data_IF_828836860848
#
_entry.id   IF_828836860848
#
_cell.length_a   1.000
_cell.length_b   1.000
_cell.length_c   1.000
_cell.angle_alpha   90.00
_cell.angle_beta   90.00
_cell.angle_gamma   90.00
#
_symmetry.space_group_name_H-M   'P 1'
#
loop_
_entity.id
_entity.type
_entity.pdbx_description
1 polymer ?
#
# COMPACT_ATOMS: atom_id res chain seq x y z
N UNK A 1 -7.31 -16.11 -11.45
CA UNK A 1 -6.11 -16.99 -10.93
C UNK A 1 -5.10 -15.95 -10.07
N UNK A 2 -4.94 -15.85 -8.83
CA UNK A 2 -4.51 -14.68 -8.65
C UNK A 2 -3.22 -15.57 -7.28
N UNK A 3 -2.16 -15.73 -7.89
CA UNK A 3 -1.26 -16.27 -7.35
C UNK A 3 0.28 -15.58 -8.04
N UNK A 4 1.04 -14.71 -7.21
CA UNK A 4 1.92 -15.24 -6.20
C UNK A 4 2.71 -14.42 -5.42
N UNK A 5 2.86 -14.25 -4.48
CA UNK A 5 4.06 -13.59 -3.44
C UNK A 5 5.32 -14.45 -3.16
N UNK A 6 6.46 -14.06 -3.90
CA UNK A 6 7.40 -13.97 -2.97
C UNK A 6 8.11 -12.94 -3.42
N UNK A 7 7.19 -11.70 -2.98
CA UNK A 7 7.48 -10.11 -3.73
C UNK A 7 7.03 -9.83 -5.14
N UNK A 8 6.81 -10.82 -5.94
CA UNK A 8 5.96 -10.36 -7.29
C UNK A 8 4.78 -10.04 -7.46
N UNK A 9 4.28 -9.56 -6.40
CA UNK A 9 2.98 -8.92 -6.52
C UNK A 9 1.85 -9.28 -6.21
N UNK A 10 1.61 -10.11 -5.46
CA UNK A 10 0.24 -10.82 -5.09
C UNK A 10 -0.96 -9.58 -4.80
N UNK A 11 -2.01 -10.03 -5.05
CA UNK A 11 -3.18 -9.21 -5.50
C UNK A 11 -2.55 -7.50 -6.33
N UNK A 12 -4.37 -7.07 -6.09
CA UNK A 12 -4.09 -5.75 -6.71
C UNK A 12 -3.54 -4.48 -6.01
N UNK A 13 -2.75 -3.67 -6.45
CA UNK A 13 -2.91 -2.69 -5.73
C UNK A 13 -3.71 -2.07 -4.25
N UNK A 14 -4.97 -2.46 -4.95
CA UNK A 14 -6.03 -2.11 -3.82
C UNK A 14 -6.08 -3.16 -2.85
N UNK A 15 -5.81 -4.11 -3.01
CA UNK A 15 -5.48 -4.95 -2.05
C UNK A 15 -4.89 -5.34 -0.66
N UNK A 16 -3.74 -4.17 -0.91
CA UNK A 16 -2.52 -4.16 -0.24
C UNK A 16 -2.67 -2.86 1.01
N UNK A 17 -2.83 -3.12 2.46
CA UNK A 17 -2.84 -2.39 3.17
C UNK A 17 -1.37 -1.19 3.28
N UNK A 18 -2.17 0.35 3.73
CA UNK A 18 -1.05 0.84 4.10
C UNK A 18 -0.38 0.94 5.20
N UNK A 19 0.66 0.96 5.28
CA UNK A 19 1.36 1.02 6.63
C UNK A 19 2.39 2.34 6.50
N UNK A 20 2.93 3.08 7.92
CA UNK A 20 3.87 3.62 7.94
C UNK A 20 5.08 2.97 8.18
N UNK A 21 5.81 4.19 6.66
CA UNK A 21 7.03 3.40 6.52
C UNK A 21 8.35 4.16 7.37
N UNK A 22 9.33 3.51 7.36
CA UNK A 22 10.64 4.19 8.44
C UNK A 22 10.73 5.25 8.51
N UNK A 23 10.43 6.24 7.27
CA UNK A 23 10.80 7.15 6.73
C UNK A 23 10.01 8.32 6.94
N UNK A 24 8.48 8.20 7.34
CA UNK A 24 7.31 8.95 7.17
C UNK A 24 6.89 8.39 6.01
N UNK A 25 6.99 8.10 5.54
CA UNK A 25 6.39 7.61 3.98
C UNK A 25 5.43 6.45 3.99
N UNK A 26 4.28 6.54 3.53
CA UNK A 26 2.95 5.72 3.58
C UNK A 26 3.67 4.55 2.53
N UNK A 27 3.75 3.02 3.01
CA UNK A 27 4.34 2.19 2.31
C UNK A 27 2.61 1.41 1.94
N UNK A 28 3.30 0.57 0.71
CA UNK A 28 1.92 -0.83 0.72
C UNK A 28 2.59 -2.07 1.24
N UNK A 29 2.09 -2.46 2.34
CA UNK A 29 2.42 -3.76 2.88
C UNK A 29 1.56 -4.81 1.92
N UNK A 30 2.07 -5.72 1.52
CA UNK A 30 1.64 -7.01 1.16
C UNK A 30 0.82 -7.83 2.15
N UNK A 31 0.05 -8.10 1.80
CA UNK A 31 -0.75 -9.32 3.40
C UNK A 31 -0.37 -10.56 3.42
N UNK A 32 -0.04 -10.91 2.47
CA UNK A 32 1.08 -12.59 2.69
C UNK A 32 2.11 -12.32 3.14
N UNK A 33 3.05 -11.66 2.43
CA UNK A 33 4.81 -11.86 2.74
C UNK A 33 5.62 -11.00 3.36
N UNK A 34 4.47 -10.24 3.92
CA UNK A 34 4.84 -8.51 4.59
C UNK A 34 5.98 -7.39 3.68
N UNK A 35 6.25 -7.71 2.31
CA UNK A 35 7.16 -7.01 1.34
C UNK A 35 6.22 -5.40 1.64
N UNK A 36 7.34 -4.30 1.95
CA UNK A 36 6.55 -3.71 1.65
C UNK A 36 7.04 -2.50 -0.26
N UNK A 37 5.86 -2.70 -0.68
CA UNK A 37 6.24 -2.14 -2.05
C UNK A 37 5.96 -0.35 -2.49
N UNK A 38 6.98 -0.13 -2.69
CA UNK A 38 7.95 0.86 -3.48
C UNK A 38 7.24 1.88 -4.81
N UNK A 39 6.36 0.99 -5.63
CA UNK A 39 6.06 1.35 -6.71
C UNK A 39 6.83 1.75 -7.62
N UNK A 40 8.38 1.30 -7.45
CA UNK A 40 9.42 1.72 -8.52
C UNK A 40 9.21 1.39 -10.02
N UNK A 41 8.78 0.24 -10.25
CA UNK A 41 8.19 -0.57 -11.58
C UNK A 41 7.17 0.47 -12.47
N UNK A 42 6.20 1.30 -11.76
CA UNK A 42 5.20 2.78 -12.29
C UNK A 42 5.53 3.53 -12.92
N UNK A 43 5.02 4.34 -13.57
CA UNK A 43 5.55 5.31 -14.08
C UNK A 43 5.15 6.59 -13.08
N UNK A 44 5.60 7.93 -12.76
CA UNK A 44 5.64 8.96 -11.64
C UNK A 44 4.05 8.97 -11.47
N UNK A 45 3.42 9.34 -12.63
CA UNK A 45 1.68 9.63 -12.73
C UNK A 45 0.98 8.67 -12.24
N UNK A 46 1.41 7.85 -12.19
CA UNK A 46 0.78 6.13 -11.86
C UNK A 46 0.87 5.93 -10.52
N UNK A 47 2.11 6.18 -10.07
CA UNK A 47 2.65 6.15 -8.96
C UNK A 47 1.98 7.24 -8.10
N UNK A 48 1.77 8.32 -8.37
CA UNK A 48 1.31 9.40 -7.57
C UNK A 48 -0.08 9.47 -7.42
N UNK A 49 -0.86 8.89 -8.23
CA UNK A 49 -2.08 8.28 -8.26
C UNK A 49 -2.72 7.28 -6.73
N UNK A 50 -1.51 6.43 -7.09
CA UNK A 50 -1.58 4.65 -6.04
C UNK A 50 -1.57 5.80 -4.89
N UNK A 51 -0.33 6.47 -4.63
CA UNK A 51 -0.05 7.25 -2.84
C UNK A 51 -0.76 8.13 -2.46
N UNK A 52 -1.73 8.70 -3.32
CA UNK A 52 -2.47 9.64 -3.14
C UNK A 52 -4.42 9.02 -2.37
N UNK A 53 -4.28 7.78 -3.23
CA UNK A 53 -5.10 6.87 -2.82
C UNK A 53 -4.67 5.77 -1.28
N UNK A 54 -3.69 6.10 -1.54
CA UNK A 54 -3.26 4.97 -0.42
C UNK A 54 -3.23 5.83 1.22
N UNK A 55 -2.78 7.21 0.46
CA UNK A 55 -2.67 8.04 1.74
C UNK A 55 -4.14 8.71 2.03
N UNK A 56 -5.03 8.40 1.95
CA UNK A 56 -6.74 8.43 1.73
C UNK A 56 -7.31 7.72 2.54
N UNK A 57 -6.96 6.18 1.95
CA UNK A 57 -7.17 5.32 2.88
C UNK A 57 -6.80 4.99 4.23
N UNK A 58 -5.40 5.24 4.38
CA UNK A 58 -4.61 5.41 5.56
C UNK A 58 -5.31 6.40 6.37
N UNK A 59 -5.25 7.41 5.99
CA UNK A 59 -6.71 8.83 7.03
C UNK A 59 -7.69 8.67 7.45
N UNK A 60 -8.56 7.30 6.35
CA UNK A 60 -9.92 6.92 6.69
C UNK A 60 -9.67 6.21 7.85
N UNK A 61 -8.43 4.98 7.51
CA UNK A 61 -8.65 4.15 8.61
C UNK A 61 -7.70 4.59 10.02
N UNK A 62 -7.20 5.71 10.25
CA UNK A 62 -6.96 6.34 11.38
C UNK A 62 -7.99 6.84 11.94
N UNK A 63 -8.53 7.49 11.11
CA UNK A 63 -10.09 8.15 12.02
C UNK A 63 -11.17 7.09 12.07
N UNK A 64 -10.94 5.95 11.87
CA UNK A 64 -11.57 4.77 12.45
C UNK A 64 -11.03 4.36 13.84
N UNK A 65 -9.84 3.86 14.11
CA UNK A 65 -9.15 3.58 15.23
C UNK A 65 -9.62 4.66 16.39
N UNK A 66 -9.21 5.76 16.24
CA UNK A 66 -9.34 7.11 17.18
C UNK A 66 -10.72 7.08 17.68
N UNK A 67 -11.44 6.56 17.30
CA UNK A 67 -12.99 6.61 17.17
C UNK A 67 -13.68 5.54 17.83
N UNK A 68 -12.89 4.04 18.33
CA UNK A 68 -13.37 3.21 19.39
C UNK A 68 -12.59 3.68 20.77
#
# INVERSE_FOLDING_TARGET
MREVCICGRYGDVEDRDPVPGPVGDIGLKCPNCDHIDDLGWLAAREQAAIWAEVRRRYEANAKLVLRT
#
